data_IF_193473294555
#
_entry.id   IF_193473294555
#
_cell.length_a   1.000
_cell.length_b   1.000
_cell.length_c   1.000
_cell.angle_alpha   90.00
_cell.angle_beta   90.00
_cell.angle_gamma   90.00
#
_symmetry.space_group_name_H-M   'P 1'
#
loop_
_entity.id
_entity.type
_entity.pdbx_description
1 polymer ?
#
# COMPACT_ATOMS: atom_id res chain seq x y z
N UNK A 1 17.35 -21.03 3.36
CA UNK A 1 16.66 -20.77 2.87
C UNK A 1 15.73 -19.69 4.62
N UNK A 2 16.32 -18.28 4.10
CA UNK A 2 16.37 -17.22 3.11
C UNK A 2 17.22 -16.57 3.91
N UNK A 3 19.21 -16.26 4.24
CA UNK A 3 19.38 -15.00 4.29
C UNK A 3 18.76 -13.62 3.85
N UNK A 4 17.37 -12.85 4.19
CA UNK A 4 17.14 -11.86 3.54
C UNK A 4 18.78 -11.13 4.61
N UNK A 5 19.60 -10.48 3.53
CA UNK A 5 20.37 -9.22 4.26
C UNK A 5 19.93 -8.48 3.09
N UNK A 6 18.69 -7.57 3.29
CA UNK A 6 18.64 -6.43 2.58
C UNK A 6 19.03 -5.03 3.42
N UNK A 7 19.42 -4.01 3.46
CA UNK A 7 19.79 -3.09 2.30
C UNK A 7 20.44 -2.01 2.59
N UNK A 8 21.39 -1.92 1.32
CA UNK A 8 21.86 -0.66 1.67
C UNK A 8 22.36 -0.26 0.38
N UNK A 9 21.94 0.84 -0.14
CA UNK A 9 22.91 1.79 -0.45
C UNK A 9 23.91 2.92 0.31
N UNK A 10 25.30 2.61 0.09
CA UNK A 10 25.81 2.54 1.38
C UNK A 10 26.14 3.69 2.23
N UNK A 11 24.31 4.68 1.80
CA UNK A 11 24.52 6.08 2.86
C UNK A 11 22.95 6.24 3.80
N UNK A 12 22.67 5.03 3.59
CA UNK A 12 20.94 5.08 3.91
C UNK A 12 20.89 4.14 5.32
N UNK A 13 21.03 4.33 6.13
CA UNK A 13 20.71 3.31 7.66
C UNK A 13 19.19 2.80 7.69
N UNK A 14 19.43 1.65 7.32
CA UNK A 14 18.48 0.09 7.00
C UNK A 14 17.03 0.76 7.97
N UNK A 15 16.73 1.39 9.21
CA UNK A 15 15.66 1.62 9.76
C UNK A 15 14.84 2.33 9.21
N UNK A 16 15.42 3.66 8.46
CA UNK A 16 15.07 4.67 8.15
C UNK A 16 14.74 4.30 6.68
N UNK A 17 15.63 2.99 6.07
CA UNK A 17 15.32 2.77 4.59
C UNK A 17 13.57 2.24 4.71
N UNK A 18 13.63 1.11 5.37
CA UNK A 18 12.66 0.72 6.05
C UNK A 18 11.59 2.02 6.19
N UNK A 19 11.76 3.12 6.92
CA UNK A 19 10.60 3.91 6.97
C UNK A 19 10.22 4.48 5.84
N UNK A 20 10.97 4.85 5.03
CA UNK A 20 11.02 5.60 3.84
C UNK A 20 10.32 5.02 2.70
N UNK A 21 10.31 3.60 2.64
CA UNK A 21 9.83 2.62 1.97
C UNK A 21 8.54 2.32 2.39
N UNK A 22 8.09 2.14 3.95
CA UNK A 22 6.91 2.46 4.27
C UNK A 22 5.70 3.30 4.29
N UNK A 23 6.55 4.85 4.29
CA UNK A 23 5.78 5.82 4.03
C UNK A 23 5.36 6.14 2.53
N UNK A 24 6.06 5.40 1.65
CA UNK A 24 6.36 6.00 0.66
C UNK A 24 4.89 4.52 -0.41
N UNK A 25 4.78 3.76 0.31
CA UNK A 25 3.89 2.61 0.21
C UNK A 25 2.71 3.39 0.49
N UNK A 26 2.66 3.70 1.82
CA UNK A 26 1.54 4.39 2.37
C UNK A 26 0.84 5.93 1.12
N UNK A 27 1.79 6.22 0.72
CA UNK A 27 1.23 7.70 0.23
C UNK A 27 0.71 7.16 -1.43
N UNK A 28 1.17 6.25 -2.06
CA UNK A 28 0.59 5.64 -3.16
C UNK A 28 -0.19 4.67 -2.87
N UNK A 29 -0.87 4.30 -2.05
CA UNK A 29 -2.10 3.38 -1.73
C UNK A 29 -3.33 4.30 -1.15
N UNK A 30 -2.89 5.55 -0.42
CA UNK A 30 -3.78 6.39 -0.20
C UNK A 30 -4.34 7.59 -1.12
N UNK A 31 -3.83 7.30 -2.28
CA UNK A 31 -4.17 8.30 -3.44
C UNK A 31 -4.50 7.09 -4.24
N UNK A 32 -4.91 5.86 -3.94
CA UNK A 32 -5.33 5.14 -5.08
C UNK A 32 -4.56 4.96 -6.46
N UNK A 33 -3.12 5.03 -6.33
CA UNK A 33 -2.40 4.42 -7.44
C UNK A 33 -1.61 3.31 -6.96
N UNK A 34 -1.67 2.62 -6.84
CA UNK A 34 -1.19 1.24 -6.12
C UNK A 34 -0.90 0.52 -7.69
N UNK A 35 -2.29 0.70 -8.74
CA UNK A 35 -2.41 -0.09 -9.85
C UNK A 35 -1.17 0.22 -10.95
N UNK A 36 -1.09 1.84 -11.16
CA UNK A 36 0.18 2.75 -12.04
C UNK A 36 1.16 2.77 -11.25
N UNK A 37 1.57 2.62 -9.66
CA UNK A 37 2.66 2.64 -9.46
C UNK A 37 3.34 1.08 -9.52
N UNK A 38 2.56 0.05 -9.18
CA UNK A 38 2.85 -1.65 -9.57
C UNK A 38 3.38 -1.77 -10.91
N UNK A 39 2.71 -1.21 -11.78
CA UNK A 39 2.94 -1.55 -13.17
C UNK A 39 4.31 -0.68 -13.63
N UNK A 40 4.28 0.95 -13.56
CA UNK A 40 5.84 1.19 -13.05
C UNK A 40 6.86 0.44 -12.61
N UNK A 41 6.91 0.05 -11.62
CA UNK A 41 7.68 -0.27 -10.49
C UNK A 41 8.74 -1.49 -11.54
N UNK A 42 7.24 -2.25 -11.78
CA UNK A 42 7.56 -3.76 -12.51
C UNK A 42 8.55 -3.50 -14.21
N UNK A 43 8.28 -2.22 -14.78
CA UNK A 43 9.04 -2.13 -16.07
C UNK A 43 9.94 -1.54 -15.66
N UNK A 44 10.22 -1.01 -14.49
CA UNK A 44 11.77 -0.48 -14.03
C UNK A 44 12.72 -1.54 -13.76
N UNK A 45 12.61 -2.56 -13.13
CA UNK A 45 13.40 -3.54 -12.50
C UNK A 45 14.56 -3.88 -13.59
N UNK A 46 14.15 -4.32 -14.71
CA UNK A 46 15.51 -4.07 -15.84
C UNK A 46 16.68 -3.15 -16.25
N UNK A 47 16.18 -2.07 -15.28
CA UNK A 47 17.11 -0.83 -15.79
C UNK A 47 17.94 -0.39 -14.45
N UNK A 48 18.93 -1.26 -13.96
CA UNK A 48 19.94 -0.79 -13.35
C UNK A 48 21.24 0.14 -13.93
N UNK A 49 20.53 1.19 -14.79
CA UNK A 49 21.82 1.57 -15.19
C UNK A 49 20.91 2.87 -15.99
N UNK A 50 20.10 2.78 -15.03
CA UNK A 50 18.69 4.21 -15.75
C UNK A 50 18.46 4.74 -14.03
N UNK A 51 18.95 4.35 -12.93
CA UNK A 51 18.25 5.01 -11.65
C UNK A 51 18.66 6.46 -11.59
N UNK A 52 19.79 7.02 -11.84
CA UNK A 52 20.20 8.53 -11.76
C UNK A 52 19.67 9.47 -12.40
N UNK A 53 18.78 9.18 -13.85
CA UNK A 53 18.56 9.67 -14.49
C UNK A 53 16.57 9.50 -14.86
N UNK A 54 16.64 8.38 -14.38
CA UNK A 54 15.17 8.34 -14.46
C UNK A 54 14.38 9.28 -13.24
N UNK A 55 15.28 9.05 -11.95
CA UNK A 55 14.72 9.50 -10.62
C UNK A 55 14.57 11.30 -11.13
N UNK A 56 15.17 11.41 -11.56
CA UNK A 56 14.97 12.91 -12.11
C UNK A 56 14.56 13.16 -12.60
N UNK A 57 13.89 12.52 -13.57
CA UNK A 57 12.53 12.46 -14.87
C UNK A 57 11.15 12.01 -13.73
N UNK A 58 11.32 11.68 -12.80
CA UNK A 58 10.46 10.98 -11.66
C UNK A 58 10.13 12.32 -10.72
N UNK A 59 11.26 13.17 -10.99
CA UNK A 59 10.88 14.43 -9.97
C UNK A 59 9.99 14.97 -9.15
N UNK A 60 8.74 15.48 -9.90
CA UNK A 60 7.91 15.97 -10.17
C UNK A 60 6.68 15.12 -9.82
N UNK A 61 6.86 13.78 -9.76
CA UNK A 61 5.38 12.85 -8.78
C UNK A 61 6.65 12.92 -7.30
N UNK A 62 7.57 12.31 -7.53
CA UNK A 62 7.95 11.99 -5.82
C UNK A 62 8.07 12.90 -5.25
N UNK A 63 8.22 14.45 -5.49
CA UNK A 63 7.97 15.53 -4.46
C UNK A 63 7.01 15.74 -3.90
N UNK A 64 5.97 15.43 -4.70
CA UNK A 64 4.59 15.38 -4.09
C UNK A 64 4.11 14.10 -2.92
N UNK A 65 5.22 13.38 -2.87
CA UNK A 65 5.10 12.35 -1.82
C UNK A 65 6.61 12.63 -0.49
N UNK A 66 7.41 13.10 -0.58
CA UNK A 66 8.30 13.19 -0.15
C UNK A 66 9.09 14.29 -0.21
N UNK A 67 9.28 15.45 0.63
CA UNK A 67 10.08 16.65 1.08
C UNK A 67 11.64 16.51 0.75
N UNK A 68 12.13 17.77 0.23
CA UNK A 68 13.92 17.58 0.41
C UNK A 68 14.79 16.41 0.71
N UNK A 69 15.57 16.04 1.30
CA UNK A 69 16.76 14.96 2.05
C UNK A 69 15.80 13.60 1.77
N UNK A 70 14.62 13.28 1.99
CA UNK A 70 14.10 11.84 1.85
C UNK A 70 14.04 11.64 0.21
N UNK A 71 13.87 12.62 -0.38
CA UNK A 71 13.81 12.10 -1.82
C UNK A 71 15.48 11.85 -2.52
N UNK A 72 16.70 12.50 -1.75
CA UNK A 72 17.86 11.60 -2.41
C UNK A 72 17.57 10.20 -1.92
N UNK A 73 17.31 9.92 -0.53
CA UNK A 73 17.55 8.96 -0.06
C UNK A 73 16.39 7.86 -0.42
N UNK A 74 15.26 8.41 -1.06
CA UNK A 74 14.28 7.45 -1.90
C UNK A 74 15.13 6.77 -3.50
N UNK A 75 15.60 8.27 -3.70
CA UNK A 75 16.34 7.66 -5.18
C UNK A 75 17.64 6.65 -5.09
N UNK A 76 17.96 6.46 -3.93
CA UNK A 76 19.47 5.90 -3.68
C UNK A 76 18.96 4.59 -3.64
N UNK A 77 17.85 4.91 -2.69
CA UNK A 77 16.94 3.30 -1.97
C UNK A 77 16.67 2.68 -3.62
N UNK A 78 16.31 3.02 -4.72
CA UNK A 78 15.58 2.63 -5.78
C UNK A 78 16.75 2.32 -6.83
N UNK A 79 17.80 2.37 -6.36
CA UNK A 79 18.95 2.03 -7.13
C UNK A 79 18.99 0.25 -7.56
N UNK A 80 18.85 -0.27 -6.08
CA UNK A 80 18.88 -1.39 -5.41
C UNK A 80 17.69 -2.58 -6.32
N UNK A 81 17.95 -3.15 -7.14
CA UNK A 81 16.18 -4.21 -7.32
C UNK A 81 15.66 -4.93 -6.46
N UNK A 82 16.16 -5.18 -5.20
CA UNK A 82 15.34 -5.51 -3.90
C UNK A 82 14.90 -4.62 -3.32
N UNK A 83 15.14 -3.50 -3.27
CA UNK A 83 14.34 -2.32 -2.87
C UNK A 83 12.80 -2.24 -3.46
N UNK A 84 13.00 -1.90 -4.65
CA UNK A 84 11.92 -1.32 -5.70
C UNK A 84 10.96 -3.09 -5.30
N UNK A 85 11.39 -4.16 -4.96
CA UNK A 85 10.95 -5.35 -4.83
C UNK A 85 10.24 -5.24 -3.61
N UNK A 86 10.67 -4.76 -2.70
CA UNK A 86 10.25 -5.06 -1.61
C UNK A 86 8.98 -3.72 -0.90
N UNK A 87 9.66 -2.39 -1.82
CA UNK A 87 8.27 -1.56 -1.93
C UNK A 87 7.05 -2.35 -3.40
N UNK A 88 7.33 -2.91 -3.86
CA UNK A 88 6.01 -2.93 -4.74
C UNK A 88 5.45 -4.08 -3.59
N UNK A 89 5.84 -5.11 -3.21
CA UNK A 89 5.43 -5.96 -2.16
C UNK A 89 4.44 -5.22 -1.10
N UNK A 90 5.00 -3.68 -0.44
CA UNK A 90 4.63 -3.32 0.32
C UNK A 90 3.10 -2.59 0.00
N UNK A 91 3.35 -2.18 -1.24
CA UNK A 91 1.85 -2.06 -2.27
C UNK A 91 0.74 -2.75 -2.15
N UNK A 92 1.14 -3.62 -2.60
CA UNK A 92 0.45 -5.05 -2.94
C UNK A 92 -0.50 -5.26 -1.32
N UNK A 93 0.52 -5.76 -0.61
CA UNK A 93 -0.04 -6.07 1.08
C UNK A 93 -0.73 -5.01 1.22
N UNK A 94 -1.02 -3.80 1.13
CA UNK A 94 -1.24 -2.70 1.86
C UNK A 94 -2.56 -2.61 0.86
N UNK A 95 -2.40 -2.36 -0.34
CA UNK A 95 -3.68 -2.09 -1.42
C UNK A 95 -4.83 -3.47 -0.88
N UNK A 96 -4.32 -4.75 -1.23
CA UNK A 96 -5.18 -5.74 -0.44
C UNK A 96 -5.87 -5.65 0.71
N UNK A 97 -5.48 -5.08 2.10
CA UNK A 97 -5.77 -5.02 3.15
C UNK A 97 -7.08 -3.83 3.21
N UNK A 98 -6.56 -2.69 2.37
CA UNK A 98 -7.84 -1.52 1.92
C UNK A 98 -8.84 -2.41 2.02
N UNK A 99 -8.88 -2.77 0.23
CA UNK A 99 -10.41 -3.97 -0.20
C UNK A 99 -10.70 -4.61 0.23
N UNK A 100 -10.16 -5.53 1.47
CA UNK A 100 -10.52 -6.24 2.44
C UNK A 100 -11.08 -5.85 3.24
N UNK A 101 -10.92 -4.32 3.48
CA UNK A 101 -11.81 -3.55 4.08
C UNK A 101 -13.17 -2.81 3.79
N UNK A 102 -12.82 -2.67 2.97
CA UNK A 102 -14.05 -2.02 1.96
C UNK A 102 -15.40 -2.81 1.98
N UNK A 103 -14.32 -4.25 1.23
CA UNK A 103 -15.33 -5.35 1.63
C UNK A 103 -16.20 -5.70 2.55
N UNK A 104 -15.17 -5.76 3.94
CA UNK A 104 -16.03 -6.23 4.92
C UNK A 104 -17.40 -5.36 5.40
N UNK A 105 -16.76 -4.08 5.22
CA UNK A 105 -17.73 -2.77 5.14
C UNK A 105 -18.78 -3.27 4.50
N UNK A 106 -19.05 -3.25 3.30
CA UNK A 106 -19.38 -3.35 2.01
C UNK A 106 -20.84 -4.60 2.09
N UNK A 107 -19.97 -5.98 2.73
CA UNK A 107 -20.67 -7.03 2.89
C UNK A 107 -21.11 -7.03 4.24
N UNK A 108 -21.58 -5.75 5.49
CA UNK A 108 -22.27 -5.71 6.39
C UNK A 108 -22.25 -6.61 7.01
N UNK A 109 -21.69 -7.55 7.62
CA UNK A 109 -21.65 -8.72 8.35
C UNK A 109 -22.57 -9.32 8.04
N UNK A 110 -23.35 -10.19 7.76
CA UNK A 110 -24.34 -11.01 7.78
C UNK A 110 -24.94 -11.28 9.35
N UNK A 111 -24.38 -11.26 10.12
CA UNK A 111 -24.65 -10.73 11.42
C UNK A 111 -25.90 -9.73 11.65
N UNK A 112 -25.12 -9.05 11.50
CA UNK A 112 -26.06 -7.33 11.39
C UNK A 112 -27.95 -7.24 10.73
N UNK A 113 -27.73 -8.08 9.39
CA UNK A 113 -28.50 -8.37 8.60
C UNK A 113 -29.27 -9.83 9.28
N UNK A 114 -28.88 -10.76 9.57
CA UNK A 114 -29.34 -11.61 10.51
C UNK A 114 -30.37 -11.31 12.37
N UNK A 115 -29.42 -10.05 12.17
CA UNK A 115 -29.83 -9.45 13.95
C UNK A 115 -31.09 -8.54 13.81
N UNK A 116 -30.87 -7.90 12.35
CA UNK A 116 -32.30 -7.11 11.98
C UNK A 116 -33.67 -8.00 11.43
N UNK A 117 -33.35 -9.25 10.60
CA UNK A 117 -34.11 -10.12 9.94
C UNK A 117 -34.81 -10.40 11.46
N UNK A 118 -33.96 -11.02 12.62
CA UNK A 118 -34.37 -11.07 13.89
C UNK A 118 -35.23 -10.78 14.69
N UNK A 119 -34.94 -9.31 14.71
CA UNK A 119 -35.70 -7.55 15.57
C UNK A 119 -37.20 -7.64 14.74
N UNK A 120 -37.18 -7.49 13.35
CA UNK A 120 -38.35 -7.56 11.94
C UNK A 120 -39.05 -8.68 12.33
N UNK A 121 -38.60 -9.64 12.25
CA UNK A 121 -40.09 -10.86 12.36
C UNK A 121 -40.80 -10.88 13.63
N UNK A 122 -40.24 -10.29 15.19
CA UNK A 122 -40.52 -10.85 15.91
C UNK A 122 -42.51 -10.46 16.49
N UNK A 123 -42.83 -8.99 14.85
CA UNK A 123 -43.65 -8.82 15.34
C UNK A 123 -45.33 -9.19 14.45
N UNK A 124 -45.99 -10.33 15.37
CA UNK A 124 -47.21 -10.83 14.49
C UNK A 124 -47.81 -10.90 15.59
N UNK A 125 -49.06 -10.51 16.06
CA UNK A 125 -50.29 -11.04 16.76
C UNK A 125 -50.15 -11.06 18.62
N UNK A 126 -50.89 -10.21 18.81
CA UNK A 126 -50.87 -9.82 20.41
C UNK A 126 -51.53 -8.91 20.91
N UNK A 127 -53.05 -8.93 20.52
CA UNK A 127 -54.14 -8.35 20.77
C UNK A 127 -55.67 -8.97 20.13
N UNK A 128 -56.16 -10.22 20.62
CA UNK A 128 -56.87 -11.05 20.96
C UNK A 128 -57.53 -9.42 21.66
N UNK A 129 -59.25 -9.16 20.64
CA UNK A 129 -59.60 -10.13 21.34
C UNK A 129 -61.17 -9.68 22.14
N UNK A 130 -61.84 -9.15 21.87
CA UNK A 130 -63.49 -8.63 22.62
C UNK A 130 -64.12 -7.40 21.89
#
# INVERSE_FOLDING_TARGET
MREMVPVVAEDVPEEEAEALLEKLADGIVRRQLAIPAVLLLETCKPLNFVGSQAMIALHPFVAAFVKGDDYRKVALLMEEDANVEELLQRVERKEAAVKAAEKRERSGDGTFARAWARVRGGKSRGDSGE
#
